data_IF_491720883778
#
_entry.id   IF_491720883778
#
_cell.length_a   1.000
_cell.length_b   1.000
_cell.length_c   1.000
_cell.angle_alpha   90.00
_cell.angle_beta   90.00
_cell.angle_gamma   90.00
#
_symmetry.space_group_name_H-M   'P 1'
#
loop_
_entity.id
_entity.type
_entity.pdbx_description
1 polymer ?
#
# COMPACT_ATOMS: atom_id res chain seq x y z
N UNK A 1 -9.51 1.28 -11.74
CA UNK A 1 -9.05 0.55 -10.27
C UNK A 1 -7.41 -0.10 -11.86
N UNK A 2 -7.16 0.25 -12.30
CA UNK A 2 -6.16 0.21 -12.80
C UNK A 2 -4.72 0.84 -12.30
N UNK A 3 -4.62 1.69 -11.86
CA UNK A 3 -4.19 3.08 -11.65
C UNK A 3 -3.21 2.87 -10.29
N UNK A 4 -3.86 2.03 -9.16
CA UNK A 4 -2.74 2.42 -8.30
C UNK A 4 -1.21 0.94 -8.18
N UNK A 5 -1.75 -0.32 -9.40
CA UNK A 5 -0.63 -0.96 -9.33
C UNK A 5 0.28 -0.61 -10.53
N UNK A 6 -0.23 0.18 -11.65
CA UNK A 6 1.13 1.33 -12.66
C UNK A 6 1.06 1.75 -11.93
N UNK A 7 1.29 2.42 -10.46
CA UNK A 7 2.09 3.90 -10.13
C UNK A 7 2.68 2.89 -8.87
N UNK A 8 2.79 2.25 -8.11
CA UNK A 8 3.68 1.40 -7.11
C UNK A 8 4.59 0.38 -8.05
N UNK A 9 4.67 -0.24 -9.34
CA UNK A 9 5.94 -0.97 -9.92
C UNK A 9 6.94 -0.19 -10.45
N UNK A 10 6.82 1.47 -10.92
CA UNK A 10 8.18 2.44 -11.39
C UNK A 10 8.33 2.54 -10.36
N UNK A 11 7.78 2.93 -8.99
CA UNK A 11 8.00 2.92 -7.63
C UNK A 11 8.92 2.29 -7.19
N UNK A 12 8.76 0.89 -7.19
CA UNK A 12 9.57 -0.45 -6.11
C UNK A 12 10.57 -0.77 -7.16
N UNK A 13 10.68 -0.42 -8.44
CA UNK A 13 11.34 -1.12 -9.71
C UNK A 13 12.09 -0.19 -10.05
N UNK A 14 11.97 1.49 -9.85
CA UNK A 14 12.69 2.52 -10.50
C UNK A 14 13.69 3.33 -9.86
N UNK A 15 13.58 2.98 -8.32
CA UNK A 15 14.97 3.61 -8.15
C UNK A 15 14.77 3.82 -6.69
N UNK A 16 14.74 2.54 -6.03
CA UNK A 16 15.43 2.86 -4.55
C UNK A 16 15.13 1.33 -3.96
N UNK A 17 14.11 0.59 -4.31
CA UNK A 17 14.21 -1.07 -3.89
C UNK A 17 14.04 -1.70 -5.21
N UNK A 18 14.12 -3.44 -5.78
CA UNK A 18 14.03 -4.28 -6.54
C UNK A 18 13.24 -5.24 -5.80
N UNK A 19 11.14 -4.31 -5.68
CA UNK A 19 10.29 -5.02 -4.86
C UNK A 19 9.24 -5.19 -5.78
N UNK A 20 8.66 -6.59 -6.32
CA UNK A 20 7.58 -6.99 -6.84
C UNK A 20 6.41 -6.77 -6.25
N UNK A 21 5.46 -5.65 -6.04
CA UNK A 21 4.04 -5.67 -5.02
C UNK A 21 3.38 -6.28 -5.51
N UNK A 22 2.70 -7.26 -4.29
CA UNK A 22 1.55 -8.00 -4.17
C UNK A 22 0.72 -7.91 -3.45
N UNK A 23 -0.90 -7.53 -4.54
CA UNK A 23 -2.03 -7.12 -3.65
C UNK A 23 -2.29 -8.49 -2.93
N UNK A 24 -2.92 -8.48 -1.37
CA UNK A 24 -3.18 -8.97 -0.88
C UNK A 24 -4.81 -8.85 -0.48
N UNK A 25 -5.14 -8.01 -0.37
CA UNK A 25 -6.52 -7.64 -0.42
C UNK A 25 -7.15 -6.26 -0.73
N UNK A 26 -8.33 -6.29 -1.28
CA UNK A 26 -9.04 -4.89 -1.87
C UNK A 26 -10.38 -5.15 -1.16
N UNK A 27 -11.16 -5.80 -1.76
CA UNK A 27 -12.71 -5.62 -1.35
C UNK A 27 -13.34 -6.94 -0.69
N UNK A 28 -12.01 -8.12 -0.49
CA UNK A 28 -12.40 -9.41 0.02
C UNK A 28 -11.45 -9.35 1.24
N UNK A 29 -11.65 -10.17 2.07
CA UNK A 29 -11.20 -10.62 3.55
C UNK A 29 -12.25 -10.27 4.72
N UNK A 30 -11.77 -10.44 5.65
CA UNK A 30 -12.25 -9.82 6.97
C UNK A 30 -11.87 -8.31 7.68
N UNK A 31 -12.22 -7.43 7.70
CA UNK A 31 -11.50 -5.83 7.86
C UNK A 31 -12.56 -5.51 8.96
N UNK A 32 -12.01 -4.80 9.75
CA UNK A 32 -12.89 -3.82 10.57
C UNK A 32 -14.37 -3.05 10.75
N UNK A 33 -15.15 -3.86 11.15
CA UNK A 33 -16.57 -3.55 10.52
C UNK A 33 -17.09 -2.14 10.57
N UNK A 34 -15.81 -1.38 11.32
CA UNK A 34 -16.67 -0.09 11.92
C UNK A 34 -15.19 1.17 10.73
N UNK A 35 -15.91 2.08 9.94
CA UNK A 35 -14.70 2.85 8.86
C UNK A 35 -14.10 1.57 8.28
N UNK A 36 -13.76 0.56 7.87
CA UNK A 36 -13.06 0.11 6.67
C UNK A 36 -13.15 0.68 5.67
N UNK A 37 -12.24 1.12 5.16
CA UNK A 37 -12.46 1.74 3.62
C UNK A 37 -12.02 0.70 2.32
N UNK A 38 -12.19 -0.66 2.64
CA UNK A 38 -12.01 -1.83 2.18
C UNK A 38 -12.90 -2.82 1.14
N UNK A 39 -14.53 -2.17 2.12
CA UNK A 39 -15.77 -2.61 1.84
C UNK A 39 -16.48 -1.67 1.00
N UNK A 40 -16.05 -0.26 0.56
CA UNK A 40 -16.11 0.82 -0.48
C UNK A 40 -14.99 0.91 -1.43
N UNK A 41 -14.18 -0.10 -1.18
CA UNK A 41 -12.84 -0.52 -2.59
C UNK A 41 -12.25 1.06 -2.63
N UNK A 42 -12.26 1.80 -1.44
CA UNK A 42 -11.42 2.77 -1.11
C UNK A 42 -9.59 2.28 -0.51
N UNK A 43 -9.44 0.86 0.04
CA UNK A 43 -8.54 0.84 0.45
C UNK A 43 -7.96 -0.38 -0.35
N UNK A 44 -6.32 -0.73 -0.19
CA UNK A 44 -5.72 -1.78 -0.36
C UNK A 44 -4.90 -2.34 0.35
N UNK A 45 -4.31 -3.63 0.35
CA UNK A 45 -3.56 -4.02 1.64
C UNK A 45 -2.17 -4.74 0.11
N UNK A 46 -1.01 -4.30 0.82
CA UNK A 46 0.64 -4.85 -0.26
C UNK A 46 1.28 -5.83 0.81
N UNK A 47 1.24 -7.08 0.35
CA UNK A 47 2.35 -7.80 1.33
C UNK A 47 3.52 -7.73 0.80
N UNK A 48 4.27 -7.92 2.83
CA UNK A 48 5.35 -7.33 3.34
C UNK A 48 6.54 -8.46 3.49
N UNK A 49 5.96 -9.77 3.25
CA UNK A 49 6.94 -10.81 3.59
C UNK A 49 8.10 -11.13 1.81
N UNK A 50 7.47 -10.18 0.98
CA UNK A 50 8.48 -10.25 -0.10
C UNK A 50 9.30 -9.32 -0.28
N UNK A 51 9.07 -8.30 0.64
CA UNK A 51 10.17 -7.30 0.98
C UNK A 51 11.64 -7.79 1.86
N UNK A 52 12.97 -8.03 0.81
CA UNK A 52 14.09 -8.50 1.55
C UNK A 52 14.25 -8.08 2.47
N UNK A 53 15.09 -8.77 3.34
CA UNK A 53 15.08 -8.13 4.78
C UNK A 53 16.17 -7.28 5.19
N UNK A 54 17.17 -7.08 3.89
CA UNK A 54 17.75 -6.20 3.90
C UNK A 54 17.48 -4.42 4.08
N UNK A 55 16.02 -4.66 3.39
CA UNK A 55 15.49 -3.56 3.61
C UNK A 55 14.50 -2.69 4.53
N UNK A 56 14.60 -1.50 4.90
CA UNK A 56 13.65 -1.46 6.21
C UNK A 56 12.00 -0.97 5.50
N UNK A 57 11.54 -1.90 6.19
CA UNK A 57 10.25 -1.73 5.77
C UNK A 57 9.21 -0.82 6.02
N UNK A 58 9.32 0.24 6.98
CA UNK A 58 8.73 1.34 7.37
C UNK A 58 9.65 2.43 5.71
N UNK A 59 10.82 2.36 6.10
CA UNK A 59 11.36 3.27 5.01
C UNK A 59 10.89 2.91 3.54
N UNK A 60 9.96 1.56 3.62
CA UNK A 60 9.42 1.68 2.29
C UNK A 60 8.14 1.65 2.08
N UNK A 61 7.48 1.98 3.39
CA UNK A 61 5.78 2.11 3.46
C UNK A 61 6.46 4.28 3.36
N UNK A 62 7.42 4.77 3.82
CA UNK A 62 7.41 6.08 4.16
C UNK A 62 7.40 6.49 2.49
N UNK A 63 8.32 5.87 1.85
CA UNK A 63 8.66 6.19 0.41
C UNK A 63 7.38 5.77 -0.59
N UNK A 64 6.49 5.28 -0.61
CA UNK A 64 5.38 4.96 -0.72
C UNK A 64 4.18 5.72 -0.84
N UNK A 65 4.30 6.76 0.52
CA UNK A 65 3.99 7.63 0.72
C UNK A 65 4.28 8.91 0.39
N UNK A 66 5.37 8.75 0.27
CA UNK A 66 5.55 10.53 -0.40
C UNK A 66 5.76 10.49 -1.91
N UNK A 67 5.53 9.29 -2.42
CA UNK A 67 5.33 9.17 -3.93
C UNK A 67 4.14 9.40 -4.05
N UNK A 68 2.83 8.63 -3.10
CA UNK A 68 1.26 9.04 -3.46
C UNK A 68 1.08 10.41 -3.26
N UNK A 69 0.09 11.23 -3.05
CA UNK A 69 -0.33 12.26 -3.02
C UNK A 69 -0.83 12.75 -1.60
N UNK A 70 -1.60 13.61 -0.70
CA UNK A 70 -1.50 13.82 0.27
C UNK A 70 -3.10 13.40 0.78
N UNK A 71 -3.82 12.95 -0.03
CA UNK A 71 -5.10 11.89 -0.04
C UNK A 71 -5.02 10.75 0.06
N UNK A 72 -3.36 9.85 0.48
CA UNK A 72 -3.96 8.71 0.39
C UNK A 72 -3.40 8.77 1.60
N UNK A 73 -3.59 7.93 3.07
CA UNK A 73 -2.79 7.45 3.79
C UNK A 73 -2.08 5.55 3.72
N UNK A 74 -0.94 5.97 4.31
CA UNK A 74 -0.25 4.83 4.39
C UNK A 74 0.25 4.36 5.17
N UNK A 75 -0.15 2.94 5.68
CA UNK A 75 -0.02 2.37 6.96
C UNK A 75 0.90 0.75 7.04
N UNK A 76 1.93 1.28 7.72
CA UNK A 76 2.77 -0.02 7.90
C UNK A 76 1.95 -1.08 9.25
N UNK A 77 1.29 -2.47 8.67
CA UNK A 77 0.77 -2.97 9.51
C UNK A 77 1.77 -4.60 9.76
N UNK A 78 1.78 -5.24 10.71
CA UNK A 78 2.25 -6.55 11.48
C UNK A 78 2.89 -7.34 10.12
N UNK A 79 1.75 -7.60 9.04
CA UNK A 79 1.98 -8.70 8.19
C UNK A 79 1.48 -7.76 6.42
N UNK A 80 1.43 -6.61 6.31
CA UNK A 80 1.00 -5.68 5.17
C UNK A 80 1.23 -4.22 5.24
N UNK A 81 1.19 -3.76 4.44
CA UNK A 81 0.96 -2.29 3.57
C UNK A 81 -0.44 -1.92 3.58
N UNK A 82 -0.99 -1.45 4.21
CA UNK A 82 -2.80 -1.25 4.14
C UNK A 82 -2.65 0.52 3.88
N UNK A 83 -3.26 0.96 2.66
CA UNK A 83 -2.80 2.02 1.92
C UNK A 83 -4.79 2.61 1.95
N UNK A 84 -4.81 3.40 2.05
CA UNK A 84 -6.54 3.92 2.08
C UNK A 84 -6.66 4.93 1.16
N UNK A 85 -7.31 5.42 0.83
CA UNK A 85 -7.75 6.99 -0.11
C UNK A 85 -8.85 8.04 0.73
N UNK A 86 -8.29 9.01 1.34
CA UNK A 86 -9.00 10.06 1.93
C UNK A 86 -8.77 10.86 1.26
N UNK A 87 -10.16 11.64 0.45
CA UNK A 87 -9.82 12.95 -0.47
C UNK A 87 -10.09 14.12 -0.19
N UNK A 88 -8.76 15.05 0.47
CA UNK A 88 -8.32 16.21 0.74
C UNK A 88 -9.23 16.79 0.03
N UNK A 89 -10.69 17.49 0.45
CA UNK A 89 -11.38 18.74 0.29
C UNK A 89 -10.76 20.25 0.47
#
# INVERSE_FOLDING_TARGET
>A
MLTLSLILSPILLGGAFEIEPVITSITDGKHSAVNSLHYSGAAVDFRIKNIPDAYDKESVALLIRERLTKDYQVVLESTHIHIEYHPSF
#
